data_IF_536183714438
#
_entry.id   IF_536183714438
#
_cell.length_a   1.000
_cell.length_b   1.000
_cell.length_c   1.000
_cell.angle_alpha   90.00
_cell.angle_beta   90.00
_cell.angle_gamma   90.00
#
_symmetry.space_group_name_H-M   'P 1'
#
loop_
_entity.id
_entity.type
_entity.pdbx_description
1 polymer ?
#
# COMPACT_ATOMS: atom_id res chain seq x y z
N UNK A 1 -4.06 12.58 -10.91
CA UNK A 1 -3.74 10.28 -10.56
C UNK A 1 -2.61 10.28 -10.57
N UNK A 2 -1.92 10.40 -11.37
CA UNK A 2 -0.06 9.99 -11.54
C UNK A 2 0.86 10.48 -10.57
N UNK A 3 0.52 11.55 -9.44
CA UNK A 3 0.94 11.85 -8.25
C UNK A 3 0.98 11.58 -6.93
N UNK A 4 -0.58 10.84 -6.87
CA UNK A 4 -1.22 9.86 -6.09
C UNK A 4 -0.49 8.33 -6.01
N UNK A 5 -0.22 8.37 -7.60
CA UNK A 5 0.49 6.67 -7.67
C UNK A 5 1.80 6.64 -7.31
N UNK A 6 2.56 7.50 -7.81
CA UNK A 6 3.62 8.08 -7.18
C UNK A 6 4.17 8.08 -5.82
N UNK A 7 3.39 9.33 -5.26
CA UNK A 7 3.30 8.96 -3.41
C UNK A 7 2.75 7.70 -3.22
N UNK A 8 2.18 6.93 -3.55
CA UNK A 8 1.50 5.58 -2.99
C UNK A 8 2.62 4.84 -3.22
N UNK A 9 2.84 4.01 -4.41
CA UNK A 9 3.71 3.57 -4.83
C UNK A 9 5.33 4.04 -4.01
N UNK A 10 5.41 4.92 -3.86
CA UNK A 10 6.71 5.10 -2.71
C UNK A 10 6.36 4.70 -1.44
N UNK A 11 5.54 5.01 -0.80
CA UNK A 11 5.10 4.78 0.40
C UNK A 11 5.06 3.28 0.64
N UNK A 12 4.48 2.29 -0.28
CA UNK A 12 4.67 0.89 -0.43
C UNK A 12 5.63 0.27 -0.41
N UNK A 13 6.49 1.41 -1.07
CA UNK A 13 8.06 0.53 -1.21
C UNK A 13 9.21 0.99 0.28
N UNK A 14 8.37 1.78 0.68
CA UNK A 14 9.23 2.15 2.19
C UNK A 14 8.54 1.52 2.87
N UNK A 15 7.66 0.73 3.05
CA UNK A 15 7.16 0.07 4.13
C UNK A 15 7.28 -1.35 3.93
N UNK A 16 7.71 -1.81 2.75
CA UNK A 16 8.00 -3.08 2.71
C UNK A 16 9.44 -3.36 2.86
N UNK A 17 10.44 -2.71 2.02
CA UNK A 17 11.66 -2.51 2.42
C UNK A 17 12.06 -1.62 2.82
N UNK A 18 11.28 -1.09 3.88
CA UNK A 18 11.72 -0.38 5.03
C UNK A 18 12.53 -0.92 5.83
N UNK A 19 13.76 -0.28 6.75
CA UNK A 19 14.61 -1.12 7.10
C UNK A 19 13.66 -1.27 9.16
N UNK A 20 12.53 -0.78 9.04
CA UNK A 20 12.27 -1.20 10.67
C UNK A 20 11.26 -2.56 10.52
N UNK A 21 11.64 -3.29 10.16
CA UNK A 21 11.00 -4.55 10.15
C UNK A 21 11.01 -5.22 11.00
N UNK A 22 10.32 -5.50 11.72
CA UNK A 22 10.46 -5.98 13.13
C UNK A 22 11.26 -7.94 13.41
N UNK A 23 12.14 -8.24 13.24
CA UNK A 23 12.72 -9.36 13.38
C UNK A 23 11.99 -10.06 14.52
N UNK A 24 10.88 -10.01 15.40
CA UNK A 24 9.68 -10.87 16.19
C UNK A 24 8.58 -9.91 16.16
N UNK A 25 7.94 -10.35 15.39
CA UNK A 25 5.96 -9.36 15.43
C UNK A 25 5.66 -10.60 16.27
N UNK A 26 5.24 -9.76 17.34
CA UNK A 26 3.48 -10.23 17.90
C UNK A 26 2.69 -10.54 17.55
N UNK A 27 2.23 -11.17 17.66
CA UNK A 27 0.35 -11.67 16.73
C UNK A 27 -0.53 -10.53 16.26
N UNK A 28 -0.86 -9.73 17.45
CA UNK A 28 -1.34 -8.31 17.31
C UNK A 28 -0.03 -7.54 16.43
N UNK A 29 0.94 -7.18 16.04
CA UNK A 29 1.58 -6.32 15.79
C UNK A 29 1.47 -7.38 14.43
N UNK A 30 1.88 -8.03 13.76
CA UNK A 30 1.14 -8.73 12.22
C UNK A 30 0.16 -8.89 11.92
N UNK A 31 -1.08 -8.87 12.67
CA UNK A 31 -2.12 -8.34 12.18
C UNK A 31 -2.16 -6.70 11.81
N UNK A 32 -2.09 -6.15 12.28
CA UNK A 32 -1.55 -4.50 12.31
C UNK A 32 -1.01 -4.47 11.04
N UNK A 33 -0.25 -4.80 10.89
CA UNK A 33 0.80 -5.17 9.36
C UNK A 33 0.32 -6.21 8.01
N UNK A 34 -0.24 -6.54 8.73
CA UNK A 34 -1.38 -7.26 7.56
C UNK A 34 -2.29 -6.41 6.83
N UNK A 35 -2.91 -5.89 8.06
CA UNK A 35 -4.44 -5.19 7.77
C UNK A 35 -3.62 -3.68 6.95
N UNK A 36 -2.31 -3.25 6.86
CA UNK A 36 -1.92 -2.29 6.26
C UNK A 36 -1.47 -2.67 4.94
N UNK A 37 -0.61 -3.69 4.51
CA UNK A 37 -0.79 -4.47 3.08
C UNK A 37 -1.98 -4.14 2.93
N UNK A 38 -2.88 -5.22 2.99
CA UNK A 38 -4.07 -5.41 2.85
C UNK A 38 -5.00 -4.10 2.48
N UNK A 39 -5.18 -3.15 3.06
CA UNK A 39 -5.75 -1.57 2.91
C UNK A 39 -4.35 -0.82 1.64
N UNK A 40 -3.63 -1.19 1.54
CA UNK A 40 -2.55 -0.91 -0.01
C UNK A 40 -3.11 -1.48 -1.24
N UNK A 41 -2.83 -2.87 -1.11
CA UNK A 41 -3.49 -3.57 -2.33
C UNK A 41 -4.77 -3.37 -2.63
N UNK A 42 -5.75 -2.91 -1.75
CA UNK A 42 -7.37 -2.50 -2.28
C UNK A 42 -7.01 -1.16 -2.73
N UNK A 43 -6.22 -0.05 -1.80
CA UNK A 43 -5.92 1.27 -2.75
C UNK A 43 -5.78 1.07 -4.05
N UNK A 44 -4.39 -0.07 -4.53
CA UNK A 44 -3.53 0.42 -5.48
C UNK A 44 -4.88 -0.34 -6.60
N UNK A 45 -5.40 -1.31 -6.19
CA UNK A 45 -6.76 -1.96 -7.54
C UNK A 45 -7.31 -0.97 -7.65
N UNK A 46 -7.98 -0.38 -6.32
CA UNK A 46 -9.08 0.98 -6.61
C UNK A 46 -8.47 2.22 -7.93
N UNK A 47 -7.06 2.73 -7.07
CA UNK A 47 -6.74 3.46 -8.67
C UNK A 47 -6.39 2.92 -9.66
N UNK A 48 -6.30 1.87 -10.25
CA UNK A 48 -5.98 1.36 -11.17
C UNK A 48 -7.51 1.16 -11.81
N UNK A 49 -8.36 0.62 -11.10
CA UNK A 49 -9.53 0.16 -11.96
C UNK A 49 -10.35 1.69 -12.09
N UNK A 50 -10.20 2.95 -11.43
CA UNK A 50 -10.12 4.27 -11.98
C UNK A 50 -9.70 4.88 -13.09
N UNK A 51 -8.47 4.31 -13.24
CA UNK A 51 -7.18 4.68 -14.78
C UNK A 51 -7.87 3.91 -15.67
N UNK A 52 -8.37 2.59 -15.85
CA UNK A 52 -8.88 1.96 -16.67
C UNK A 52 -10.11 2.27 -17.12
N UNK A 53 -11.03 2.68 -15.88
CA UNK A 53 -12.19 2.88 -15.99
C UNK A 53 -12.47 4.27 -17.07
N UNK A 54 -11.07 5.18 -17.65
CA UNK A 54 -11.23 6.42 -18.18
C UNK A 54 -12.22 7.40 -17.35
N UNK A 55 -12.74 7.37 -15.62
CA UNK A 55 -13.24 8.38 -15.12
C UNK A 55 -12.14 8.91 -13.89
N UNK A 56 -11.27 9.65 -14.68
CA UNK A 56 -10.01 10.27 -14.32
C UNK A 56 -9.42 11.53 -15.29
N UNK A 57 -10.25 11.74 -15.82
CA UNK A 57 -10.29 13.39 -16.00
C UNK A 57 -10.79 14.09 -15.34
#
# INVERSE_FOLDING_TARGET
MLLGVIVFSGIVFMVMFGNHAPKQMRLGEKVMFALIIVGIVVAVIFGALQMLGGNLY
#
